data_IF_314848062395
#
_entry.id   IF_314848062395
#
_cell.length_a   1.000
_cell.length_b   1.000
_cell.length_c   1.000
_cell.angle_alpha   90.00
_cell.angle_beta   90.00
_cell.angle_gamma   90.00
#
_symmetry.space_group_name_H-M   'P 1'
#
loop_
_entity.id
_entity.type
_entity.pdbx_description
1 polymer ?
#
# COMPACT_ATOMS: atom_id res chain seq x y z
N UNK A 1 -52.09 26.24 -6.06
CA UNK A 1 -51.23 24.92 -6.43
C UNK A 1 -49.45 25.35 -6.61
N UNK A 2 -48.72 26.21 -7.33
CA UNK A 2 -47.75 26.44 -7.37
C UNK A 2 -46.82 27.16 -6.12
N UNK A 3 -47.28 28.03 -5.25
CA UNK A 3 -46.69 28.27 -3.94
C UNK A 3 -45.96 27.18 -3.30
N UNK A 4 -47.21 26.27 -3.02
CA UNK A 4 -46.86 25.34 -2.25
C UNK A 4 -45.69 24.37 -2.72
N UNK A 5 -45.53 24.32 -3.92
CA UNK A 5 -44.65 23.52 -4.45
C UNK A 5 -43.18 24.17 -4.03
N UNK A 6 -42.98 25.49 -4.09
CA UNK A 6 -42.07 26.12 -3.99
C UNK A 6 -41.35 26.52 -2.69
N UNK A 7 -42.47 26.38 -1.78
CA UNK A 7 -41.79 25.81 -0.13
C UNK A 7 -41.73 24.69 0.20
N UNK A 8 -42.30 23.79 -0.66
CA UNK A 8 -41.71 22.01 -0.08
C UNK A 8 -40.52 22.34 -1.16
N UNK A 9 -40.18 22.62 -2.19
CA UNK A 9 -38.57 22.46 -2.63
C UNK A 9 -37.14 23.62 -1.60
N UNK A 10 -37.66 24.03 -1.23
CA UNK A 10 -37.14 24.91 -0.03
C UNK A 10 -36.64 24.38 0.99
N UNK A 11 -37.55 23.71 1.69
CA UNK A 11 -37.60 22.93 2.92
C UNK A 11 -36.68 21.80 2.86
N UNK A 12 -36.72 21.29 1.73
CA UNK A 12 -36.18 19.35 1.13
C UNK A 12 -34.29 19.42 0.83
N UNK A 13 -34.03 21.45 0.48
CA UNK A 13 -32.97 21.69 0.26
C UNK A 13 -32.01 21.85 1.15
N UNK A 14 -32.48 22.84 2.72
CA UNK A 14 -32.02 22.74 3.69
C UNK A 14 -32.22 21.75 4.25
N UNK A 15 -32.41 20.79 4.63
CA UNK A 15 -32.34 19.51 5.48
C UNK A 15 -31.17 18.82 4.59
N UNK A 16 -30.90 18.62 3.60
CA UNK A 16 -30.08 17.96 2.59
C UNK A 16 -28.60 18.72 2.92
N UNK A 17 -28.37 19.52 3.43
CA UNK A 17 -27.29 20.43 3.98
C UNK A 17 -26.59 19.63 5.73
N UNK A 18 -27.32 19.03 6.20
CA UNK A 18 -27.26 19.09 7.77
C UNK A 18 -27.00 17.29 7.83
N UNK A 19 -26.69 16.30 7.14
CA UNK A 19 -26.40 15.54 6.95
C UNK A 19 -24.58 14.95 6.43
N UNK A 20 -23.90 15.95 5.68
CA UNK A 20 -22.50 15.97 5.46
C UNK A 20 -21.65 15.88 6.46
N UNK A 21 -21.67 15.98 7.98
CA UNK A 21 -20.92 16.52 8.50
C UNK A 21 -20.52 15.44 9.16
N UNK A 22 -21.09 14.10 9.02
CA UNK A 22 -20.35 12.84 10.27
C UNK A 22 -19.39 11.98 9.38
N UNK A 23 -19.32 12.13 8.20
CA UNK A 23 -17.69 11.12 7.69
C UNK A 23 -16.51 11.83 7.55
N UNK A 24 -16.60 12.74 8.15
CA UNK A 24 -15.21 13.55 7.80
C UNK A 24 -14.42 13.70 9.63
N UNK A 25 -14.96 13.21 10.44
CA UNK A 25 -14.50 13.26 11.78
C UNK A 25 -13.85 12.08 12.13
N UNK A 26 -13.55 10.98 11.59
CA UNK A 26 -12.97 9.46 11.73
C UNK A 26 -11.32 9.44 11.14
N UNK A 27 -11.45 10.88 10.09
CA UNK A 27 -9.72 10.68 9.43
C UNK A 27 -9.04 11.70 10.32
N UNK A 28 -9.51 12.25 11.15
CA UNK A 28 -8.90 13.60 12.01
C UNK A 28 -8.71 12.69 13.34
N UNK A 29 -8.99 11.55 13.83
CA UNK A 29 -8.57 11.20 15.17
C UNK A 29 -6.57 11.93 15.47
N UNK A 30 -6.36 12.51 16.30
CA UNK A 30 -4.95 12.81 16.42
C UNK A 30 -4.42 11.31 16.84
N UNK A 31 -4.75 10.61 17.21
CA UNK A 31 -4.20 9.12 17.26
C UNK A 31 -3.20 8.90 15.97
N UNK A 32 -3.87 8.80 15.13
CA UNK A 32 -3.41 8.80 13.83
C UNK A 32 -2.05 9.24 12.99
N UNK A 33 -2.26 10.85 13.97
CA UNK A 33 -1.32 11.68 13.38
C UNK A 33 -0.11 11.49 14.36
N UNK A 34 -0.05 11.43 15.85
CA UNK A 34 1.02 11.04 16.68
C UNK A 34 1.82 10.19 16.25
N UNK A 35 1.14 8.93 16.29
CA UNK A 35 2.04 7.97 15.47
C UNK A 35 2.69 7.67 14.38
N UNK A 36 2.37 8.59 13.53
CA UNK A 36 3.13 8.64 12.51
C UNK A 36 4.12 9.97 12.65
N UNK A 37 3.82 10.79 13.31
CA UNK A 37 5.07 11.90 13.27
C UNK A 37 5.63 11.73 14.56
N UNK A 38 5.71 10.92 15.31
CA UNK A 38 6.71 10.76 16.66
C UNK A 38 8.31 10.34 16.01
N UNK A 39 9.12 11.14 16.36
CA UNK A 39 10.65 10.95 15.66
C UNK A 39 11.07 9.75 15.54
N UNK A 40 11.32 9.38 14.33
CA UNK A 40 12.10 7.56 14.61
C UNK A 40 13.21 7.87 14.71
N UNK A 41 14.04 8.73 15.07
CA UNK A 41 15.51 9.15 15.42
C UNK A 41 15.53 10.40 16.51
N UNK A 42 16.26 10.51 17.00
CA UNK A 42 16.59 11.55 18.08
C UNK A 42 17.85 12.71 16.80
N UNK A 43 17.59 14.04 16.60
CA UNK A 43 18.53 14.74 16.11
C UNK A 43 19.15 15.39 17.49
N UNK A 44 20.44 15.58 17.22
CA UNK A 44 21.60 15.92 18.19
C UNK A 44 22.33 16.93 17.50
N UNK A 45 22.31 18.21 18.20
CA UNK A 45 22.78 19.67 17.78
C UNK A 45 24.45 19.75 18.34
N UNK A 46 25.06 20.24 17.49
CA UNK A 46 26.82 20.58 17.73
C UNK A 46 27.03 20.86 19.42
N UNK A 47 27.51 19.82 19.98
CA UNK A 47 27.88 20.19 21.68
C UNK A 47 26.85 19.30 22.54
N UNK A 48 25.87 17.98 22.14
CA UNK A 48 25.64 17.43 22.79
C UNK A 48 26.65 16.08 22.92
N UNK A 49 26.56 15.55 24.04
CA UNK A 49 27.08 14.26 24.17
C UNK A 49 26.32 13.15 23.26
N UNK A 50 26.72 13.63 21.87
CA UNK A 50 26.34 12.34 20.85
C UNK A 50 26.92 10.89 21.81
N UNK A 51 26.00 10.12 21.70
CA UNK A 51 27.08 8.76 21.72
C UNK A 51 28.09 8.06 20.56
N UNK A 52 28.92 8.37 20.89
CA UNK A 52 29.93 7.72 19.36
C UNK A 52 29.31 6.28 18.96
N UNK A 53 28.62 6.58 18.25
CA UNK A 53 28.75 5.44 17.12
C UNK A 53 29.79 5.45 16.15
N UNK A 54 30.82 4.67 17.15
CA UNK A 54 31.94 3.83 16.11
C UNK A 54 31.35 2.96 14.94
N UNK A 55 31.62 3.69 13.63
CA UNK A 55 31.30 3.08 12.70
C UNK A 55 31.81 1.49 11.78
N UNK A 56 31.54 1.13 13.13
CA UNK A 56 31.74 -0.59 13.30
C UNK A 56 31.07 -1.10 14.18
N UNK A 57 29.75 -0.43 14.06
CA UNK A 57 28.72 -1.68 14.55
C UNK A 57 28.11 -2.24 12.84
N UNK A 58 27.98 -3.31 12.71
CA UNK A 58 26.68 -3.55 11.41
C UNK A 58 25.47 -2.89 12.00
N UNK A 59 25.03 -2.07 10.95
CA UNK A 59 23.27 -2.37 10.77
C UNK A 59 22.98 -3.59 10.60
N UNK A 60 23.16 -4.27 11.49
CA UNK A 60 22.06 -5.58 11.95
C UNK A 60 20.86 -4.69 12.26
N UNK A 61 20.51 -4.61 10.90
CA UNK A 61 18.52 -4.55 10.96
C UNK A 61 18.37 -6.05 11.48
N UNK A 62 18.75 -6.27 12.81
CA UNK A 62 17.95 -7.96 12.93
C UNK A 62 17.07 -8.14 12.00
N UNK A 63 17.06 -9.05 10.69
CA UNK A 63 16.15 -9.53 10.08
C UNK A 63 15.20 -9.58 10.70
N UNK A 64 13.99 -8.35 10.98
CA UNK A 64 12.96 -9.04 10.90
C UNK A 64 12.38 -9.95 9.74
N UNK A 65 12.46 -11.01 10.50
CA UNK A 65 12.04 -12.80 9.60
C UNK A 65 11.28 -12.00 8.24
N UNK A 66 11.09 -13.02 7.41
CA UNK A 66 10.60 -13.16 6.17
C UNK A 66 9.44 -12.24 6.39
N UNK A 67 9.29 -10.36 5.56
CA UNK A 67 7.67 -10.31 5.89
C UNK A 67 6.57 -10.71 5.26
N UNK A 68 5.29 -11.11 5.98
CA UNK A 68 4.05 -11.57 5.70
C UNK A 68 4.02 -11.25 4.07
N UNK A 69 3.35 -11.81 3.27
CA UNK A 69 2.89 -12.09 1.65
C UNK A 69 2.41 -10.80 1.41
N UNK A 70 1.13 -10.72 2.62
CA UNK A 70 0.13 -9.55 2.30
C UNK A 70 0.75 -8.86 2.29
N UNK A 71 1.58 -7.96 3.58
CA UNK A 71 2.12 -6.72 4.17
C UNK A 71 2.54 -6.32 2.59
N UNK A 72 3.75 -6.80 2.13
CA UNK A 72 4.43 -6.61 1.21
C UNK A 72 3.47 -6.30 -0.03
N UNK A 73 2.50 -6.79 -0.48
CA UNK A 73 1.44 -6.47 -1.57
C UNK A 73 1.23 -5.35 -1.28
N UNK A 74 0.59 -5.23 -0.13
CA UNK A 74 0.02 -3.61 0.16
C UNK A 74 0.83 -2.48 0.23
N UNK A 75 2.12 -2.64 0.31
CA UNK A 75 3.11 -1.84 0.72
C UNK A 75 3.27 -1.45 -1.12
N UNK A 76 3.88 -2.35 -1.45
CA UNK A 76 4.45 -2.55 -2.67
C UNK A 76 4.09 -2.56 -4.30
N UNK A 77 2.58 -3.35 -4.10
CA UNK A 77 2.17 -4.27 -5.35
C UNK A 77 1.00 -3.56 -5.52
N UNK A 78 0.17 -3.33 -4.53
CA UNK A 78 -1.09 -2.54 -4.87
C UNK A 78 -1.22 -1.25 -5.65
N UNK A 79 -0.81 -0.41 -5.79
CA UNK A 79 -0.41 0.80 -6.84
C UNK A 79 -0.79 0.56 -8.26
N UNK A 80 -0.43 -0.94 -8.76
CA UNK A 80 -0.76 -1.44 -9.99
C UNK A 80 -1.74 -2.61 -10.06
N UNK A 81 -1.28 -3.66 -8.79
CA UNK A 81 -2.47 -4.66 -9.06
C UNK A 81 -3.56 -4.64 -8.28
N UNK A 82 -3.80 -3.51 -7.89
CA UNK A 82 -5.05 -3.56 -7.35
C UNK A 82 -6.61 -2.84 -8.18
N UNK A 83 -5.82 -2.41 -9.64
CA UNK A 83 -6.60 -1.65 -10.52
C UNK A 83 -5.94 -1.55 -11.77
N UNK A 84 -4.96 -2.36 -11.83
CA UNK A 84 -4.50 -2.81 -13.31
C UNK A 84 -3.78 -1.52 -14.18
N UNK A 85 -2.76 -0.61 -13.48
CA UNK A 85 -2.48 0.30 -13.50
C UNK A 85 -1.28 -0.47 -14.44
N UNK A 86 -0.71 0.02 -16.15
CA UNK A 86 -0.37 0.14 -17.32
C UNK A 86 -0.44 -1.50 -17.57
N UNK A 87 -1.64 -2.12 -17.29
CA UNK A 87 -2.19 -3.24 -18.12
C UNK A 87 -1.57 -4.61 -16.86
N UNK A 88 -1.04 -3.99 -15.28
CA UNK A 88 -0.70 -4.85 -14.51
C UNK A 88 -2.23 -6.02 -14.36
N UNK A 89 -2.17 -7.31 -14.18
CA UNK A 89 -2.83 -8.11 -13.79
C UNK A 89 -3.83 -7.75 -12.54
N UNK A 90 -4.76 -7.73 -12.63
CA UNK A 90 -5.72 -7.77 -11.53
C UNK A 90 -5.69 -8.62 -10.73
N UNK A 91 -5.10 -8.54 -9.03
CA UNK A 91 -5.53 -9.53 -7.95
C UNK A 91 -7.22 -9.62 -8.36
N UNK A 92 -7.13 -11.09 -7.83
CA UNK A 92 -8.54 -11.46 -7.72
C UNK A 92 -9.26 -11.85 -9.10
N UNK A 93 -8.60 -11.11 -10.18
CA UNK A 93 -9.47 -11.62 -11.55
C UNK A 93 -8.47 -12.83 -12.05
N UNK A 94 -9.20 -14.17 -12.11
CA UNK A 94 -8.93 -15.49 -12.29
C UNK A 94 -8.45 -15.24 -14.34
N UNK A 95 -9.27 -14.65 -14.63
CA UNK A 95 -9.00 -14.93 -16.04
C UNK A 95 -7.81 -14.02 -16.88
N UNK A 96 -7.26 -12.36 -15.84
CA UNK A 96 -6.33 -12.00 -16.18
C UNK A 96 -4.79 -12.82 -15.53
N UNK A 97 -5.28 -13.76 -14.76
CA UNK A 97 -3.83 -14.39 -13.81
C UNK A 97 -3.46 -15.79 -14.57
N UNK A 98 -4.44 -16.78 -15.25
CA UNK A 98 -4.63 -17.57 -15.70
C UNK A 98 -3.66 -17.77 -17.08
N UNK A 99 -3.48 -17.16 -17.99
CA UNK A 99 -2.79 -17.15 -19.23
C UNK A 99 -1.08 -16.40 -18.52
N UNK A 100 -0.84 -16.01 -17.31
CA UNK A 100 0.65 -15.75 -16.47
C UNK A 100 0.75 -16.98 -15.98
N UNK A 101 0.26 -17.84 -14.91
CA UNK A 101 0.25 -19.00 -14.69
C UNK A 101 0.60 -20.18 -15.51
N UNK A 102 0.50 -20.23 -16.46
CA UNK A 102 0.21 -21.02 -17.94
C UNK A 102 1.95 -20.75 -18.24
N UNK A 103 2.33 -20.10 -18.01
CA UNK A 103 3.86 -19.80 -18.70
C UNK A 103 5.01 -20.40 -17.74
N UNK A 104 4.56 -20.95 -16.68
CA UNK A 104 4.81 -21.53 -15.95
C UNK A 104 5.57 -21.05 -14.70
N UNK A 105 5.78 -21.02 -13.08
CA UNK A 105 5.58 -20.30 -11.69
C UNK A 105 7.65 -19.66 -12.28
N UNK A 106 8.39 -20.48 -12.68
CA UNK A 106 9.42 -19.80 -12.91
C UNK A 106 9.73 -18.56 -13.34
N UNK A 107 8.46 -18.69 -14.58
CA UNK A 107 8.48 -17.35 -15.36
C UNK A 107 8.02 -16.25 -14.99
N UNK A 108 7.01 -16.43 -14.14
CA UNK A 108 6.34 -15.42 -13.33
C UNK A 108 6.95 -14.72 -12.12
N UNK A 109 8.01 -15.72 -11.34
CA UNK A 109 9.08 -14.81 -10.66
C UNK A 109 9.70 -14.61 -11.10
N UNK A 110 10.86 -14.70 -12.11
CA UNK A 110 11.63 -13.93 -12.83
C UNK A 110 11.22 -12.63 -13.60
N UNK A 111 9.81 -12.50 -14.00
CA UNK A 111 9.49 -11.32 -14.07
C UNK A 111 9.36 -10.41 -13.20
N UNK A 112 8.77 -11.11 -11.81
CA UNK A 112 8.67 -10.08 -10.68
C UNK A 112 9.67 -9.89 -10.14
N UNK A 113 11.40 -10.66 -10.40
CA UNK A 113 12.50 -10.00 -9.87
C UNK A 113 13.00 -9.40 -10.37
N UNK A 114 12.82 -9.88 -11.20
CA UNK A 114 13.63 -8.55 -12.59
C UNK A 114 13.35 -7.74 -13.56
N UNK A 115 11.52 -7.24 -13.11
CA UNK A 115 10.93 -6.90 -14.59
C UNK A 115 10.65 -6.96 -15.06
N UNK A 116 9.71 -6.95 -15.64
CA UNK A 116 9.04 -7.06 -17.17
C UNK A 116 7.77 -6.11 -17.87
N UNK A 117 8.18 -5.38 -18.90
CA UNK A 117 7.26 -4.72 -19.44
C UNK A 117 7.12 -3.23 -18.45
N UNK A 118 6.09 -2.81 -17.80
CA UNK A 118 6.08 -1.74 -17.09
C UNK A 118 6.34 -1.90 -15.78
N UNK A 119 6.37 -3.34 -15.44
CA UNK A 119 6.33 -3.77 -14.07
C UNK A 119 8.44 -3.42 -13.74
N UNK A 120 8.52 -2.29 -13.09
CA UNK A 120 9.90 -2.35 -11.96
C UNK A 120 10.92 -3.75 -11.79
N UNK A 121 11.83 -3.78 -11.94
CA UNK A 121 12.31 -4.89 -10.91
C UNK A 121 11.65 -5.01 -9.31
N UNK A 122 11.63 -6.41 -8.75
CA UNK A 122 10.82 -6.36 -7.29
C UNK A 122 9.74 -5.84 -7.14
N UNK A 123 9.31 -5.04 -8.09
CA UNK A 123 7.65 -4.70 -7.68
C UNK A 123 7.91 -3.14 -6.75
N UNK A 124 9.01 -2.35 -6.76
CA UNK A 124 9.95 -0.97 -6.42
C UNK A 124 10.09 -1.71 -4.88
N UNK A 125 10.16 -3.10 -4.67
CA UNK A 125 10.19 -3.22 -3.12
C UNK A 125 11.54 -3.30 -3.18
N UNK A 126 12.57 -2.19 -2.89
CA UNK A 126 14.19 -2.21 -3.27
C UNK A 126 14.48 -3.28 -2.12
N UNK A 127 14.53 -3.26 -1.05
CA UNK A 127 14.82 -4.47 0.24
C UNK A 127 14.28 -5.59 0.28
N UNK A 128 13.12 -6.30 -0.63
CA UNK A 128 13.04 -6.88 -0.39
C UNK A 128 13.74 -8.32 -1.16
N UNK A 129 13.95 -9.62 -0.42
CA UNK A 129 14.95 -10.61 -0.93
C UNK A 129 13.79 -11.52 -1.89
N UNK A 130 14.30 -12.07 -3.11
CA UNK A 130 13.69 -13.07 -3.90
C UNK A 130 12.75 -13.57 -3.41
N UNK A 131 12.93 -14.33 -1.96
CA UNK A 131 12.45 -14.98 -1.63
C UNK A 131 10.81 -14.36 -1.09
N UNK A 132 10.89 -13.31 -0.59
CA UNK A 132 9.85 -12.75 -0.21
C UNK A 132 9.21 -12.13 -1.36
N UNK A 133 9.63 -11.41 -2.59
CA UNK A 133 9.38 -11.75 -4.05
C UNK A 133 8.38 -12.90 -4.26
N UNK A 134 8.94 -14.07 -3.96
CA UNK A 134 8.54 -15.52 -5.09
C UNK A 134 6.83 -15.18 -3.43
N UNK A 135 7.24 -14.96 -2.78
CA UNK A 135 5.90 -15.50 -1.28
C UNK A 135 4.89 -14.03 -1.90
N UNK A 136 5.23 -12.94 -2.35
CA UNK A 136 4.08 -12.25 -2.78
C UNK A 136 3.42 -12.53 -3.83
N UNK A 137 4.63 -12.98 -4.56
CA UNK A 137 4.10 -13.58 -5.75
C UNK A 137 2.84 -14.74 -5.93
N UNK A 138 3.21 -15.80 -5.19
CA UNK A 138 1.95 -16.91 -4.54
C UNK A 138 0.84 -16.20 -3.90
N UNK A 139 1.12 -15.19 -2.98
CA UNK A 139 -0.01 -15.08 -2.31
C UNK A 139 -0.95 -14.15 -3.29
N UNK A 140 -0.13 -13.55 -4.56
CA UNK A 140 -1.32 -12.69 -5.04
C UNK A 140 -2.06 -13.98 -6.28
N UNK A 141 -1.57 -14.66 -6.76
CA UNK A 141 -2.09 -15.73 -7.35
C UNK A 141 -2.99 -16.61 -6.32
N UNK A 142 -2.60 -17.13 -5.12
CA UNK A 142 -3.44 -17.56 -4.34
C UNK A 142 -4.97 -17.07 -4.19
N UNK A 143 -4.45 -15.29 -4.28
CA UNK A 143 -6.15 -14.48 -4.53
C UNK A 143 -6.95 -14.40 -5.86
N UNK A 144 -6.45 -15.17 -6.37
CA UNK A 144 -6.47 -14.99 -8.05
C UNK A 144 -6.94 -16.06 -8.83
N UNK A 145 -7.08 -17.33 -8.06
CA UNK A 145 -7.62 -18.23 -8.24
C UNK A 145 -9.17 -18.90 -8.11
#
# INVERSE_FOLDING_TARGET
MTKVKSLFVLAVSLTAALFAGAAVATHLSESNVEDRLKPVHKVYVEGDDVPQVSNTAPVSATPSGPREPADIYNVSCTACHASGVAGAPVVGDAAAWEPRIAQGIDTVYDHAINGFNAMPPKGTCADCSDDEIKAVVDYMIEQSQ
#
